data_IF_789553694061
#
_entry.id   IF_789553694061
#
_cell.length_a   1.000
_cell.length_b   1.000
_cell.length_c   1.000
_cell.angle_alpha   90.00
_cell.angle_beta   90.00
_cell.angle_gamma   90.00
#
_symmetry.space_group_name_H-M   'P 1'
#
loop_
_entity.id
_entity.type
_entity.pdbx_description
1 polymer ?
#
# COMPACT_ATOMS: atom_id res chain seq x y z
N UNK A 1 -12.88 -22.29 -5.99
CA UNK A 1 -11.35 -22.79 -5.63
C UNK A 1 -10.39 -21.76 -4.56
N UNK A 2 -10.03 -21.59 -3.71
CA UNK A 2 -8.87 -20.37 -2.92
C UNK A 2 -8.03 -20.77 -2.51
N UNK A 3 -6.82 -19.92 -2.28
CA UNK A 3 -5.45 -20.05 -1.92
C UNK A 3 -5.37 -19.40 -0.61
N UNK A 4 -5.19 -19.65 0.55
CA UNK A 4 -3.78 -19.21 1.34
C UNK A 4 -2.89 -19.30 1.49
N UNK A 5 -2.34 -17.75 1.31
CA UNK A 5 -1.05 -17.61 0.96
C UNK A 5 -0.45 -17.18 2.29
N UNK A 6 0.19 -17.69 3.48
CA UNK A 6 0.78 -17.84 4.51
C UNK A 6 2.66 -16.99 4.09
N UNK A 7 3.08 -15.91 4.69
CA UNK A 7 4.41 -15.22 4.55
C UNK A 7 4.96 -14.90 6.18
N UNK A 8 5.78 -15.43 6.12
CA UNK A 8 6.47 -15.17 7.11
C UNK A 8 7.66 -14.46 7.30
N UNK A 9 7.62 -13.11 8.10
CA UNK A 9 8.74 -12.00 8.13
C UNK A 9 9.78 -12.37 8.48
N UNK A 10 9.88 -13.84 9.57
CA UNK A 10 11.63 -14.29 9.71
C UNK A 10 11.30 -15.56 8.72
N UNK A 11 11.15 -16.90 9.43
CA UNK A 11 11.21 -18.27 8.38
C UNK A 11 10.41 -19.36 9.57
N UNK A 12 9.34 -19.73 8.40
CA UNK A 12 8.64 -21.10 8.71
C UNK A 12 10.05 -22.43 9.13
N UNK A 13 9.50 -23.27 10.13
CA UNK A 13 9.65 -24.45 10.27
C UNK A 13 9.34 -25.32 9.18
N UNK A 14 9.76 -26.24 9.06
CA UNK A 14 9.44 -27.20 7.82
C UNK A 14 8.10 -28.19 8.16
N UNK A 15 7.91 -28.24 9.74
CA UNK A 15 6.40 -28.49 9.89
C UNK A 15 5.14 -27.79 9.80
N UNK A 16 5.28 -26.66 9.78
CA UNK A 16 4.52 -25.30 9.55
C UNK A 16 3.60 -25.40 8.42
N UNK A 17 3.57 -25.97 7.35
CA UNK A 17 2.96 -26.05 6.68
C UNK A 17 1.76 -27.43 6.79
N UNK A 18 1.57 -28.35 7.71
CA UNK A 18 1.36 -29.49 7.90
C UNK A 18 0.32 -28.48 8.57
N UNK A 19 1.04 -27.57 10.19
CA UNK A 19 -0.14 -27.25 10.95
C UNK A 19 -0.75 -25.96 10.25
N UNK A 20 -0.58 -25.57 9.15
CA UNK A 20 -1.12 -24.60 8.50
C UNK A 20 -2.46 -25.36 7.76
N UNK A 21 -2.18 -26.22 7.18
CA UNK A 21 -3.27 -27.18 6.03
C UNK A 21 -4.74 -27.81 7.26
N UNK A 22 -3.82 -28.24 8.74
CA UNK A 22 -4.37 -28.65 9.22
C UNK A 22 -5.61 -27.64 9.87
N UNK A 23 -5.20 -26.14 10.17
CA UNK A 23 -5.68 -25.19 10.54
C UNK A 23 -7.02 -24.70 9.65
N UNK A 24 -6.41 -24.83 8.29
CA UNK A 24 -7.50 -24.76 7.17
C UNK A 24 -8.39 -25.65 7.63
N UNK A 25 -8.59 -26.96 7.33
CA UNK A 25 -9.29 -27.75 7.64
C UNK A 25 -10.06 -28.33 8.95
N UNK A 26 -9.75 -27.60 9.76
CA UNK A 26 -10.22 -27.31 10.91
C UNK A 26 -11.27 -26.45 10.91
N UNK A 27 -11.38 -25.18 9.98
CA UNK A 27 -11.99 -24.06 9.64
C UNK A 27 -13.22 -24.46 8.67
N UNK A 28 -13.58 -26.43 8.82
CA UNK A 28 -14.51 -26.92 8.13
C UNK A 28 -14.39 -26.58 6.56
N UNK A 29 -12.96 -25.96 6.21
CA UNK A 29 -12.55 -26.17 4.41
C UNK A 29 -11.56 -27.23 4.01
N UNK A 30 -12.18 -27.91 2.88
CA UNK A 30 -11.41 -29.03 2.04
C UNK A 30 -10.11 -28.54 1.91
N UNK A 31 -8.85 -29.15 2.38
CA UNK A 31 -7.92 -28.81 1.37
C UNK A 31 -7.69 -29.89 0.10
N UNK A 32 -6.85 -29.14 -0.63
CA UNK A 32 -6.99 -29.62 -2.07
C UNK A 32 -5.42 -30.00 -2.04
N UNK A 33 -4.58 -29.02 -2.13
CA UNK A 33 -3.12 -29.03 -1.95
C UNK A 33 -2.19 -28.02 -0.82
N UNK A 34 -1.32 -28.40 -0.67
CA UNK A 34 -0.13 -27.37 0.39
C UNK A 34 1.34 -27.49 -0.02
N UNK A 35 1.73 -26.30 -1.03
CA UNK A 35 3.41 -26.59 -1.02
C UNK A 35 4.26 -25.14 -0.43
N UNK A 36 5.12 -25.39 -1.25
CA UNK A 36 6.10 -24.01 -0.78
C UNK A 36 5.86 -23.33 -2.09
N UNK A 37 5.99 -22.13 -1.64
CA UNK A 37 6.28 -20.73 -3.28
C UNK A 37 7.43 -20.07 -2.90
N UNK A 38 8.18 -20.75 -1.62
CA UNK A 38 9.18 -20.70 -0.95
C UNK A 38 9.63 -20.79 -0.13
N UNK A 39 10.74 -22.14 0.22
CA UNK A 39 10.63 -22.81 0.73
C UNK A 39 11.41 -21.71 2.59
N UNK A 40 10.48 -22.25 3.61
CA UNK A 40 11.14 -21.43 5.19
C UNK A 40 10.38 -19.82 4.83
N UNK A 41 9.90 -19.08 3.56
CA UNK A 41 9.42 -17.49 3.74
C UNK A 41 8.02 -17.97 3.03
N UNK A 42 7.14 -18.86 2.14
CA UNK A 42 6.13 -18.23 2.05
C UNK A 42 5.39 -19.88 1.21
N UNK A 43 4.48 -20.13 2.01
CA UNK A 43 3.58 -21.18 1.96
C UNK A 43 1.95 -21.06 0.70
N UNK A 44 1.40 -21.61 0.49
CA UNK A 44 0.19 -21.64 -0.34
C UNK A 44 -0.41 -23.03 0.08
N UNK A 45 -1.65 -22.93 0.60
CA UNK A 45 -2.87 -23.96 0.98
C UNK A 45 -3.79 -23.87 0.00
N UNK A 46 -4.29 -24.54 -1.23
CA UNK A 46 -5.59 -24.33 -1.71
C UNK A 46 -6.39 -25.33 -1.40
N UNK A 47 -7.48 -24.77 -1.31
CA UNK A 47 -8.99 -25.55 -0.22
C UNK A 47 -10.20 -24.61 -1.36
N UNK A 48 -11.49 -25.27 -0.99
CA UNK A 48 -12.66 -25.22 -1.56
C UNK A 48 -13.71 -25.25 0.31
N UNK A 49 -14.32 -24.42 0.40
CA UNK A 49 -14.92 -23.97 1.82
C UNK A 49 -15.46 -22.41 1.87
N UNK A 50 -15.67 -22.32 3.33
CA UNK A 50 -15.67 -20.79 3.56
C UNK A 50 -14.27 -19.64 3.30
N UNK A 51 -14.19 -18.90 2.78
CA UNK A 51 -12.61 -18.21 3.06
C UNK A 51 -12.98 -17.59 3.68
N UNK A 52 -14.11 -16.90 4.23
CA UNK A 52 -13.68 -15.86 5.24
C UNK A 52 -13.58 -16.67 6.94
N UNK A 53 -14.14 -18.03 6.98
CA UNK A 53 -13.57 -19.34 8.01
C UNK A 53 -12.08 -19.29 8.61
N UNK A 54 -11.63 -19.49 6.69
CA UNK A 54 -10.15 -19.84 6.59
C UNK A 54 -9.18 -18.86 6.76
N UNK A 55 -9.86 -17.60 6.75
CA UNK A 55 -8.87 -16.44 6.83
C UNK A 55 -8.60 -15.90 8.41
N UNK A 56 -9.92 -16.37 9.11
CA UNK A 56 -10.08 -16.37 10.64
C UNK A 56 -9.16 -17.10 10.77
N UNK A 57 -9.08 -18.05 10.42
CA UNK A 57 -8.38 -19.78 11.23
C UNK A 57 -6.76 -19.26 10.98
N UNK A 58 -6.07 -18.90 10.00
CA UNK A 58 -4.88 -18.37 9.82
C UNK A 58 -4.55 -17.57 10.08
N UNK A 59 -5.30 -15.55 9.77
CA UNK A 59 -4.85 -14.71 10.81
C UNK A 59 -4.31 -14.83 12.03
N UNK A 60 -3.08 -14.42 12.12
CA UNK A 60 -2.82 -14.17 13.60
C UNK A 60 -2.15 -16.17 14.04
N UNK A 61 -2.30 -16.78 13.33
CA UNK A 61 -2.03 -18.58 13.78
C UNK A 61 -0.63 -18.60 13.81
N UNK A 62 0.47 -17.95 13.16
CA UNK A 62 1.77 -18.01 13.29
C UNK A 62 2.18 -16.79 13.74
N UNK A 63 3.51 -16.67 15.15
CA UNK A 63 4.31 -15.70 15.28
C UNK A 63 4.70 -14.73 13.75
N UNK A 64 4.45 -13.75 13.80
CA UNK A 64 5.02 -12.61 12.50
C UNK A 64 4.85 -13.14 11.06
N UNK A 65 3.54 -13.26 11.24
CA UNK A 65 3.09 -14.36 9.81
C UNK A 65 2.26 -13.27 9.06
N UNK A 66 2.01 -12.86 8.09
CA UNK A 66 1.24 -12.48 7.23
C UNK A 66 0.48 -13.69 6.50
N UNK A 67 -1.05 -13.55 6.03
CA UNK A 67 -1.86 -14.39 6.00
C UNK A 67 -2.65 -13.65 4.71
N UNK A 68 -3.06 -13.98 3.75
CA UNK A 68 -3.87 -13.34 2.40
C UNK A 68 -4.49 -14.53 1.59
N UNK A 69 -6.00 -14.29 1.67
CA UNK A 69 -6.77 -15.57 0.93
C UNK A 69 -7.54 -15.21 0.50
N UNK A 70 -7.22 -15.47 -1.25
CA UNK A 70 -8.11 -14.96 -2.14
C UNK A 70 -8.65 -16.43 -3.08
N UNK A 71 -9.14 -16.06 -4.11
CA UNK A 71 -9.61 -16.53 -5.22
C UNK A 71 -8.71 -16.91 -5.51
N UNK A 72 -8.20 -18.71 -6.22
CA UNK A 72 -6.89 -19.17 -6.55
C UNK A 72 -6.79 -17.89 -8.30
N UNK A 73 -8.12 -18.13 -8.74
CA UNK A 73 -7.80 -17.77 -10.61
C UNK A 73 -7.80 -16.12 -10.38
N UNK A 74 -7.91 -15.53 -9.63
CA UNK A 74 -7.86 -14.19 -9.01
C UNK A 74 -6.97 -13.74 -8.96
N UNK A 75 -5.73 -14.59 -8.32
CA UNK A 75 -4.29 -13.93 -7.55
C UNK A 75 -3.36 -13.32 -8.41
N UNK A 76 -3.51 -13.21 -9.59
CA UNK A 76 -2.62 -12.52 -10.59
C UNK A 76 -3.50 -11.10 -11.04
N UNK A 77 -2.29 -9.80 -10.56
CA UNK A 77 -3.08 -8.71 -10.51
C UNK A 77 -2.12 -8.09 -11.73
N UNK A 78 -3.06 -7.41 -12.78
CA UNK A 78 -2.86 -6.34 -13.87
C UNK A 78 -2.42 -5.52 -13.49
N UNK A 79 -3.24 -4.49 -12.63
CA UNK A 79 -3.20 -2.73 -12.27
C UNK A 79 -2.99 -3.09 -10.88
N UNK A 80 -1.67 -1.96 -10.74
CA UNK A 80 -1.78 -1.82 -8.92
C UNK A 80 -1.81 -0.44 -8.99
N UNK A 81 -2.48 0.12 -7.84
CA UNK A 81 -3.13 0.97 -7.67
C UNK A 81 -2.18 1.90 -5.79
N UNK A 82 -1.23 2.66 -5.83
CA UNK A 82 -0.67 2.11 -4.12
C UNK A 82 -0.57 4.06 -3.96
N UNK A 83 -0.85 4.15 -2.40
CA UNK A 83 -0.09 4.95 -1.89
C UNK A 83 1.09 5.38 -1.43
N UNK A 84 1.36 6.77 -1.32
CA UNK A 84 3.04 7.05 -1.43
C UNK A 84 3.61 6.99 0.29
N UNK A 85 2.90 7.83 0.49
CA UNK A 85 3.42 8.52 2.24
C UNK A 85 3.14 6.58 3.22
N UNK A 86 4.47 6.40 3.90
CA UNK A 86 3.87 5.53 4.84
C UNK A 86 3.19 4.22 4.01
N UNK A 87 3.31 4.08 2.73
CA UNK A 87 2.98 2.88 2.04
C UNK A 87 4.20 2.42 0.97
N UNK A 88 4.57 3.48 0.42
CA UNK A 88 5.58 3.44 -0.87
C UNK A 88 7.41 3.54 -0.54
N UNK A 89 6.76 4.80 0.69
CA UNK A 89 8.36 5.11 1.58
C UNK A 89 7.69 5.57 2.93
N UNK A 90 9.04 5.73 3.55
CA UNK A 90 8.86 5.33 5.11
C UNK A 90 8.48 6.65 5.67
N UNK A 91 7.67 7.43 5.16
CA UNK A 91 8.01 9.03 5.97
C UNK A 91 6.55 9.69 5.21
N UNK A 92 6.00 10.20 6.60
CA UNK A 92 5.02 11.14 6.21
C UNK A 92 5.65 12.38 5.23
N UNK A 93 5.72 12.94 4.03
CA UNK A 93 6.26 14.15 3.08
C UNK A 93 6.19 15.39 3.83
N UNK A 94 4.66 15.89 4.45
CA UNK A 94 4.45 17.26 4.75
C UNK A 94 5.12 17.54 6.22
N UNK A 95 5.20 16.17 7.31
CA UNK A 95 5.74 16.36 8.45
C UNK A 95 6.94 16.53 7.89
N UNK A 96 7.55 15.89 7.43
CA UNK A 96 8.87 16.17 7.62
C UNK A 96 9.18 17.62 6.82
N UNK A 97 8.64 18.34 5.81
CA UNK A 97 8.72 19.79 5.09
C UNK A 97 8.41 20.66 6.92
N UNK A 98 7.69 20.22 7.62
CA UNK A 98 7.24 20.44 8.90
C UNK A 98 8.18 20.70 9.68
N UNK A 99 9.01 19.30 10.20
CA UNK A 99 10.60 19.77 10.28
C UNK A 99 12.00 20.60 10.25
N UNK A 100 11.83 20.68 8.98
CA UNK A 100 12.56 22.02 8.48
C UNK A 100 12.06 23.02 8.72
N UNK A 101 11.17 23.25 8.49
CA UNK A 101 10.37 24.50 8.61
C UNK A 101 10.45 24.83 10.33
N UNK A 102 10.73 24.08 10.82
CA UNK A 102 10.40 24.29 13.04
C UNK A 102 9.11 24.11 13.08
N UNK A 103 8.12 23.44 12.45
CA UNK A 103 6.83 24.12 12.90
C UNK A 103 6.14 22.61 13.03
N UNK A 104 6.71 21.95 13.42
CA UNK A 104 6.20 20.66 13.66
C UNK A 104 5.15 19.89 14.79
N UNK A 105 5.45 20.63 15.72
CA UNK A 105 4.02 21.31 16.52
C UNK A 105 2.89 21.31 16.23
N UNK A 106 2.75 22.77 15.55
CA UNK A 106 1.77 23.61 14.85
C UNK A 106 1.36 22.29 13.91
N UNK A 107 1.48 21.34 12.96
CA UNK A 107 0.79 20.49 12.30
C UNK A 107 0.20 19.39 12.64
N UNK A 108 1.13 19.29 14.06
CA UNK A 108 0.59 18.24 14.87
C UNK A 108 -0.85 18.45 15.13
N UNK A 109 -1.31 19.67 16.42
CA UNK A 109 -2.38 20.31 16.23
C UNK A 109 -3.39 19.91 15.56
N UNK A 110 -2.87 20.81 13.82
CA UNK A 110 -4.00 20.51 12.89
C UNK A 110 -4.26 19.08 12.28
N UNK A 111 -3.48 18.09 12.63
CA UNK A 111 -3.78 16.53 12.59
C UNK A 111 -4.68 16.00 13.71
N UNK A 112 -4.19 16.96 14.97
CA UNK A 112 -5.01 15.66 16.13
C UNK A 112 -6.94 16.54 15.46
N UNK A 113 -6.79 17.68 15.37
CA UNK A 113 -7.84 18.99 15.16
C UNK A 113 -8.90 17.50 14.05
N UNK A 114 -8.20 17.16 13.14
CA UNK A 114 -8.88 16.38 12.26
C UNK A 114 -8.77 14.67 12.56
N UNK A 115 -8.68 14.55 13.66
CA UNK A 115 -8.53 13.43 13.95
C UNK A 115 -9.86 13.09 15.60
N UNK A 116 -9.89 14.66 15.60
CA UNK A 116 -11.35 14.38 16.75
C UNK A 116 -12.46 14.93 15.79
N UNK A 117 -12.07 14.90 13.88
CA UNK A 117 -13.61 15.57 13.19
C UNK A 117 -14.20 17.01 13.29
N UNK A 118 -12.98 17.60 14.13
CA UNK A 118 -13.26 18.84 13.90
C UNK A 118 -13.01 19.71 12.43
N UNK A 119 -11.95 18.92 11.62
CA UNK A 119 -11.42 19.11 10.32
C UNK A 119 -11.91 18.13 9.25
N UNK A 120 -11.88 18.42 7.99
CA UNK A 120 -12.24 17.34 7.39
C UNK A 120 -11.04 17.54 6.20
N UNK A 121 -10.67 16.25 5.55
CA UNK A 121 -9.40 16.33 4.76
C UNK A 121 -9.07 16.84 4.28
N UNK A 122 -9.76 18.10 3.22
CA UNK A 122 -9.01 18.99 2.47
C UNK A 122 -8.57 20.40 3.54
N UNK A 123 -9.76 20.52 4.20
CA UNK A 123 -9.75 21.44 5.36
C UNK A 123 -8.39 21.46 6.00
N UNK A 124 -8.03 20.24 6.74
CA UNK A 124 -6.83 19.31 7.30
C UNK A 124 -5.60 19.83 6.08
N UNK A 125 -5.57 19.52 5.06
CA UNK A 125 -4.45 19.62 4.40
C UNK A 125 -4.14 21.30 3.94
N UNK A 126 -5.18 22.17 3.66
CA UNK A 126 -4.88 22.92 3.20
C UNK A 126 -4.17 24.15 4.46
N UNK A 127 -4.78 24.04 5.77
CA UNK A 127 -4.52 24.40 6.67
C UNK A 127 -2.43 24.03 7.24
N UNK A 128 -2.31 23.23 7.39
CA UNK A 128 -1.12 22.31 7.42
C UNK A 128 -0.57 22.89 6.44
N UNK A 129 -0.76 23.29 4.84
CA UNK A 129 0.54 23.95 3.58
C UNK A 129 -0.05 24.77 3.89
N UNK A 130 -0.62 25.94 4.62
CA UNK A 130 -0.37 27.24 4.54
C UNK A 130 0.35 27.32 6.09
N UNK A 131 0.78 26.79 6.62
CA UNK A 131 1.92 26.84 7.16
C UNK A 131 3.01 26.88 6.84
N UNK A 132 3.48 26.41 6.12
CA UNK A 132 4.86 26.04 5.25
C UNK A 132 4.99 27.49 4.42
N UNK A 133 4.19 28.25 4.48
CA UNK A 133 4.47 29.68 3.67
C UNK A 133 5.85 29.92 3.95
N UNK A 134 6.24 30.40 2.90
CA UNK A 134 7.43 31.14 3.03
C UNK A 134 8.55 30.52 3.14
N UNK A 135 8.66 29.08 3.19
CA UNK A 135 9.58 27.90 2.76
C UNK A 135 10.16 27.75 1.76
N UNK A 136 11.33 27.70 1.48
CA UNK A 136 11.91 27.89 0.03
C UNK A 136 11.90 26.00 -0.64
N UNK A 137 11.66 26.43 -1.75
CA UNK A 137 11.50 25.05 -2.52
C UNK A 137 12.56 24.48 -2.26
N UNK A 138 13.89 24.05 -2.29
CA UNK A 138 14.56 24.01 -1.77
C UNK A 138 14.73 22.90 -1.05
N UNK A 139 13.84 23.21 -0.32
CA UNK A 139 13.44 22.57 1.12
C UNK A 139 13.26 20.78 0.80
N UNK A 140 12.33 21.08 -0.02
CA UNK A 140 11.65 19.67 -1.14
C UNK A 140 12.78 18.72 -1.65
N UNK A 141 13.94 19.32 -2.20
CA UNK A 141 14.66 18.44 -3.39
C UNK A 141 15.72 18.29 -1.67
N UNK A 142 16.09 18.86 -0.56
CA UNK A 142 16.95 18.16 0.30
C UNK A 142 16.16 17.28 0.98
N UNK A 143 14.40 17.51 1.48
CA UNK A 143 14.37 16.31 1.98
C UNK A 143 14.20 15.38 0.84
N UNK A 144 14.19 15.72 -0.37
CA UNK A 144 13.74 14.00 -0.98
C UNK A 144 15.49 13.46 -0.92
N UNK A 145 16.63 14.03 -1.11
CA UNK A 145 18.09 13.38 -0.64
C UNK A 145 17.55 12.71 0.88
N UNK A 146 17.66 13.40 1.53
CA UNK A 146 17.89 13.19 3.29
C UNK A 146 16.79 12.27 3.59
N UNK A 147 15.78 12.61 3.54
CA UNK A 147 14.59 11.53 4.40
C UNK A 147 14.41 10.60 3.78
N UNK A 148 14.00 10.73 2.36
CA UNK A 148 12.76 10.02 1.38
C UNK A 148 13.94 8.62 1.44
N UNK A 149 13.19 7.49 1.98
CA UNK A 149 13.75 5.87 1.58
C UNK A 149 12.41 5.44 1.31
N UNK A 150 12.85 4.37 0.38
CA UNK A 150 12.22 3.63 -0.25
C UNK A 150 11.45 2.62 0.03
N UNK A 151 10.14 2.21 0.65
CA UNK A 151 9.56 1.11 1.31
C UNK A 151 10.56 -0.67 0.80
N UNK A 152 11.24 -0.99 1.53
CA UNK A 152 11.25 -2.26 1.39
C UNK A 152 10.41 -3.30 0.75
N UNK A 153 10.80 -3.80 -0.31
CA UNK A 153 9.64 -4.31 -1.60
C UNK A 153 9.07 -3.83 -2.38
N UNK A 154 8.91 -2.30 -2.67
CA UNK A 154 8.68 -1.34 -3.55
C UNK A 154 8.90 -1.49 -4.33
N UNK A 155 9.84 -1.48 -4.69
CA UNK A 155 11.11 -1.58 -6.06
C UNK A 155 10.38 -3.10 -6.73
N UNK A 156 10.49 -4.12 -6.05
CA UNK A 156 10.30 -5.69 -6.40
C UNK A 156 8.57 -5.39 -6.90
N UNK A 157 7.95 -5.07 -6.03
CA UNK A 157 6.30 -5.03 -6.13
C UNK A 157 6.01 -4.58 -7.94
N UNK A 158 6.41 -3.15 -8.07
CA UNK A 158 5.91 -2.64 -8.59
C UNK A 158 6.85 -3.26 -10.56
N UNK A 159 8.23 -3.36 -10.01
CA UNK A 159 8.79 -3.61 -11.68
C UNK A 159 8.31 -5.35 -11.90
N UNK A 160 7.98 -6.08 -10.75
CA UNK A 160 7.48 -7.41 -11.18
C UNK A 160 6.33 -7.14 -12.32
N UNK A 161 5.29 -6.39 -11.11
CA UNK A 161 3.66 -6.31 -12.10
C UNK A 161 4.01 -5.90 -12.78
N UNK A 162 4.91 -4.69 -13.36
CA UNK A 162 5.45 -4.28 -15.00
C UNK A 162 5.91 -5.31 -16.09
N UNK A 163 6.67 -6.19 -15.12
CA UNK A 163 7.64 -6.85 -16.45
C UNK A 163 6.69 -8.13 -16.49
N UNK A 164 5.36 -8.44 -15.80
CA UNK A 164 4.48 -9.07 -16.28
C UNK A 164 3.21 -8.70 -16.91
N UNK A 165 3.25 -7.34 -17.98
CA UNK A 165 2.97 -6.36 -17.95
C UNK A 165 1.64 -5.82 -17.81
N UNK A 166 1.83 -5.84 -16.57
CA UNK A 166 0.73 -4.82 -15.91
C UNK A 166 0.89 -3.34 -15.60
N UNK A 167 0.21 -2.29 -14.80
CA UNK A 167 0.08 -1.09 -15.22
C UNK A 167 0.45 -0.67 -13.29
N UNK A 168 1.28 0.26 -13.25
CA UNK A 168 1.52 0.71 -11.48
C UNK A 168 1.17 2.40 -11.61
N UNK A 169 0.11 2.78 -10.94
CA UNK A 169 0.06 4.33 -10.78
C UNK A 169 -0.06 4.47 -9.17
N UNK A 170 0.82 5.64 -9.05
CA UNK A 170 0.85 6.07 -7.62
C UNK A 170 -0.07 7.03 -7.48
N UNK A 171 -0.81 6.90 -6.40
CA UNK A 171 -1.57 8.18 -6.02
C UNK A 171 -1.48 8.46 -4.73
N UNK A 172 -1.16 10.18 -4.45
CA UNK A 172 -1.18 10.42 -3.21
C UNK A 172 -1.67 11.55 -2.11
N UNK A 173 -1.86 11.42 -1.31
CA UNK A 173 -2.47 12.84 -0.80
C UNK A 173 -1.19 13.89 -0.43
N UNK A 174 -0.05 13.63 -0.97
CA UNK A 174 0.96 14.19 -0.51
C UNK A 174 1.12 15.44 -1.69
N UNK A 175 2.43 15.50 -2.09
CA UNK A 175 2.99 16.31 -3.40
C UNK A 175 3.41 15.74 -4.73
N UNK A 176 3.33 17.06 -5.90
CA UNK A 176 3.89 15.89 -6.99
C UNK A 176 5.88 16.43 -6.76
N UNK A 177 6.30 17.34 -5.99
CA UNK A 177 7.70 17.36 -6.18
C UNK A 177 8.52 16.11 -5.50
N UNK A 178 7.48 15.61 -4.44
CA UNK A 178 8.01 14.04 -4.03
C UNK A 178 7.21 12.95 -4.74
N UNK A 179 6.05 13.29 -5.45
CA UNK A 179 5.30 11.89 -5.78
C UNK A 179 6.07 11.37 -7.13
N UNK A 180 6.51 12.54 -8.09
CA UNK A 180 7.00 12.08 -9.16
C UNK A 180 8.73 11.61 -9.69
N UNK A 181 9.56 12.28 -8.47
CA UNK A 181 10.73 11.33 -8.24
C UNK A 181 10.64 10.33 -7.57
N UNK A 182 9.50 9.46 -6.74
CA UNK A 182 9.42 8.38 -5.97
C UNK A 182 9.03 7.47 -7.26
N UNK A 183 7.80 7.79 -7.85
CA UNK A 183 7.24 7.36 -8.51
C UNK A 183 7.89 6.26 -9.77
N UNK A 184 8.84 7.75 -10.70
CA UNK A 184 10.24 7.22 -11.17
C UNK A 184 11.22 6.32 -10.78
N UNK A 185 11.65 6.61 -9.40
CA UNK A 185 12.62 5.57 -8.56
C UNK A 185 12.22 3.88 -8.58
N UNK A 186 11.03 3.57 -7.98
CA UNK A 186 10.59 2.75 -7.71
C UNK A 186 9.56 2.09 -9.38
N UNK A 187 9.61 3.00 -10.15
CA UNK A 187 9.29 2.43 -11.70
C UNK A 187 7.75 2.61 -11.97
N UNK A 188 6.63 3.16 -11.08
CA UNK A 188 5.52 3.60 -11.60
C UNK A 188 5.29 4.12 -13.05
N UNK A 189 4.41 4.02 -13.59
CA UNK A 189 3.75 4.47 -15.13
C UNK A 189 3.08 5.68 -14.64
N UNK A 190 2.43 6.11 -13.74
CA UNK A 190 1.79 7.24 -13.70
C UNK A 190 1.92 7.71 -12.30
N UNK A 191 2.24 9.45 -11.72
CA UNK A 191 1.88 9.76 -10.28
C UNK A 191 0.80 10.56 -10.32
N UNK A 192 0.13 10.55 -9.66
CA UNK A 192 -1.02 11.76 -9.09
C UNK A 192 -0.77 11.69 -7.85
N UNK A 193 -0.84 14.09 -7.36
CA UNK A 193 -0.53 14.04 -6.15
C UNK A 193 -0.81 15.38 -6.07
N UNK A 194 -1.23 16.06 -5.15
CA UNK A 194 -1.66 17.59 -5.20
C UNK A 194 -0.22 18.44 -5.36
N UNK A 195 -0.54 19.62 -5.68
CA UNK A 195 0.40 20.33 -6.31
C UNK A 195 0.94 21.91 -5.41
N UNK A 196 2.04 21.54 -4.44
CA UNK A 196 2.05 23.09 -3.92
C UNK A 196 2.52 24.21 -4.81
N UNK A 197 1.43 25.81 -4.27
CA UNK A 197 2.09 26.34 -5.29
C UNK A 197 3.21 27.43 -4.71
N UNK A 198 4.00 27.87 -5.57
CA UNK A 198 5.11 28.38 -5.45
C UNK A 198 5.50 29.45 -6.38
N UNK A 199 6.05 30.42 -5.77
CA UNK A 199 6.47 31.50 -6.63
C UNK A 199 7.67 32.29 -6.20
N UNK A 200 8.69 32.67 -6.98
CA UNK A 200 9.89 33.16 -6.33
C UNK A 200 10.90 32.14 -5.94
N UNK A 201 10.30 30.88 -5.82
CA UNK A 201 11.33 29.67 -5.03
C UNK A 201 10.81 29.61 -3.56
N UNK A 202 9.63 30.21 -3.71
CA UNK A 202 9.23 30.36 -2.13
C UNK A 202 7.70 29.31 -2.28
N UNK A 203 7.29 28.08 -1.47
CA UNK A 203 6.45 28.07 -0.98
C UNK A 203 5.02 29.19 -0.80
N UNK A 204 4.27 29.12 -1.73
CA UNK A 204 2.74 30.51 -1.46
C UNK A 204 2.02 30.20 -0.22
N UNK A 205 2.36 28.49 0.51
CA UNK A 205 1.25 28.31 1.53
C UNK A 205 -0.19 27.70 0.90
N UNK A 206 -0.11 27.36 -0.26
CA UNK A 206 -1.74 27.21 -0.90
C UNK A 206 -1.79 25.43 -2.11
N UNK A 207 -2.74 25.37 -1.86
CA UNK A 207 -2.28 23.77 -2.61
C UNK A 207 -3.00 24.33 -4.28
N UNK A 208 -2.58 23.76 -5.81
CA UNK A 208 -3.26 24.26 -6.70
C UNK A 208 -4.24 23.08 -7.29
N UNK A 209 -4.53 23.44 -8.50
CA UNK A 209 -6.13 22.37 -8.78
C UNK A 209 -7.05 21.73 -7.49
N UNK A 210 -7.29 20.73 -7.90
CA UNK A 210 -8.19 20.06 -7.23
C UNK A 210 -7.33 19.27 -6.48
N UNK A 211 -7.91 18.88 -5.36
CA UNK A 211 -7.09 18.21 -3.87
C UNK A 211 -7.68 16.39 -4.13
N UNK A 212 -6.14 16.03 -4.73
CA UNK A 212 -6.17 14.43 -4.26
C UNK A 212 -6.27 13.69 -2.78
N UNK A 213 -7.90 13.81 -2.34
CA UNK A 213 -8.39 12.99 -1.52
C UNK A 213 -8.73 11.70 -1.66
N UNK A 214 -9.75 10.97 -0.57
CA UNK A 214 -10.15 9.35 -0.38
C UNK A 214 -10.73 9.17 -2.04
N UNK A 215 -11.80 9.93 -2.42
CA UNK A 215 -12.43 9.88 -3.48
C UNK A 215 -11.52 9.96 -4.73
N UNK A 216 -10.90 10.62 -4.74
CA UNK A 216 -9.69 11.06 -6.23
C UNK A 216 -9.00 9.56 -5.84
N UNK A 217 -8.55 9.28 -4.90
CA UNK A 217 -7.77 7.74 -5.11
C UNK A 217 -8.85 6.70 -5.33
N UNK A 218 -9.91 6.69 -4.95
CA UNK A 218 -10.87 5.57 -5.41
C UNK A 218 -11.27 5.81 -6.92
N UNK A 219 -11.42 6.92 -7.87
CA UNK A 219 -12.03 7.07 -8.92
C UNK A 219 -10.65 6.75 -9.98
N UNK A 220 -9.34 7.70 -9.48
CA UNK A 220 -7.93 6.76 -9.75
C UNK A 220 -7.93 5.46 -10.14
N UNK A 221 -8.07 4.64 -9.60
CA UNK A 221 -8.24 3.15 -10.05
C UNK A 221 -9.61 2.82 -10.60
N UNK A 222 -10.33 3.00 -10.43
CA UNK A 222 -12.22 3.06 -11.26
C UNK A 222 -11.44 3.44 -12.65
N UNK A 223 -10.84 4.74 -12.86
CA UNK A 223 -10.75 5.06 -14.25
C UNK A 223 -9.14 4.65 -14.69
N UNK A 224 -8.06 3.93 -14.16
CA UNK A 224 -7.20 2.98 -14.52
C UNK A 224 -7.72 1.61 -15.22
N UNK A 225 -8.72 1.04 -14.64
CA UNK A 225 -9.70 0.08 -14.57
C UNK A 225 -9.81 0.17 -15.99
N UNK A 226 -10.95 1.23 -15.90
CA UNK A 226 -11.74 1.28 -17.28
C UNK A 226 -10.41 1.57 -18.79
N UNK A 227 -9.83 2.11 -18.22
CA UNK A 227 -8.82 2.40 -19.88
C UNK A 227 -8.07 1.86 -19.81
N UNK A 228 -7.86 0.72 -19.09
CA UNK A 228 -6.94 -0.85 -19.99
C UNK A 228 -7.94 -1.93 -19.97
N UNK A 229 -9.20 -1.62 -19.79
CA UNK A 229 -10.25 -2.65 -20.14
C UNK A 229 -9.74 -3.91 -18.66
N UNK A 230 -10.34 -3.55 -17.54
CA UNK A 230 -9.50 -4.25 -16.59
C UNK A 230 -10.66 -5.05 -15.89
N UNK A 231 -10.86 -5.98 -15.20
CA UNK A 231 -11.68 -6.35 -14.61
C UNK A 231 -11.52 -6.30 -13.24
N UNK A 232 -12.22 -5.38 -11.74
CA UNK A 232 -12.17 -5.47 -10.93
C UNK A 232 -11.61 -6.51 -10.31
N UNK A 233 -11.03 -8.06 -10.68
CA UNK A 233 -10.20 -9.11 -9.92
C UNK A 233 -8.91 -8.46 -10.57
N UNK A 234 -8.52 -8.23 -11.33
CA UNK A 234 -6.87 -7.49 -12.00
C UNK A 234 -6.58 -6.49 -11.51
N UNK A 235 -7.08 -5.62 -10.53
CA UNK A 235 -6.87 -4.76 -9.68
C UNK A 235 -6.18 -5.01 -8.06
N UNK A 236 -5.42 -4.37 -7.97
CA UNK A 236 -4.95 -4.62 -6.49
C UNK A 236 -4.68 -2.72 -6.05
N UNK A 237 -4.98 -2.68 -5.17
CA UNK A 237 -5.07 -1.23 -4.27
C UNK A 237 -4.06 -1.84 -2.87
N UNK A 238 -3.28 -0.57 -2.70
CA UNK A 238 -2.17 -0.74 -1.55
C UNK A 238 -2.11 0.80 -0.58
N UNK A 239 -2.31 0.51 0.54
CA UNK A 239 -2.24 2.32 1.37
C UNK A 239 -2.25 1.32 2.91
N UNK A 240 -1.86 2.79 3.70
CA UNK A 240 -2.04 2.29 5.47
C UNK A 240 -3.06 3.36 5.78
N UNK A 241 -3.44 4.15 5.29
CA UNK A 241 -4.29 5.50 5.68
C UNK A 241 -5.72 5.05 5.36
N UNK A 242 -6.67 6.33 6.37
CA UNK A 242 -8.02 6.21 5.86
C UNK A 242 -8.66 6.55 5.01
N UNK A 243 -7.55 7.52 4.26
CA UNK A 243 -7.91 8.24 2.94
C UNK A 243 -7.67 7.02 1.88
N UNK A 244 -7.29 5.97 2.06
CA UNK A 244 -7.27 4.78 1.45
C UNK A 244 -8.16 3.92 1.21
N UNK A 245 -9.20 3.95 2.23
CA UNK A 245 -10.24 3.06 2.64
C UNK A 245 -10.83 2.83 1.29
N UNK A 246 -11.35 3.86 0.63
CA UNK A 246 -12.48 3.76 -0.38
C UNK A 246 -11.91 3.15 -1.69
N UNK A 247 -10.73 3.65 -1.72
CA UNK A 247 -9.89 2.89 -2.90
C UNK A 247 -9.04 1.08 -2.63
N UNK A 248 -8.79 0.86 -1.14
CA UNK A 248 -8.77 -0.36 -0.46
C UNK A 248 -9.90 -1.25 -1.06
N UNK A 249 -11.50 -0.55 -0.58
CA UNK A 249 -12.70 -1.66 -0.65
C UNK A 249 -13.10 -2.07 -2.20
N UNK A 250 -12.24 -0.84 -3.26
CA UNK A 250 -12.59 -0.54 -4.62
C UNK A 250 -12.09 -1.69 -4.96
N UNK A 251 -10.81 -2.14 -4.82
CA UNK A 251 -10.01 -2.92 -6.01
C UNK A 251 -10.36 -4.69 -5.60
N UNK A 252 -9.96 -5.26 -6.33
CA UNK A 252 -10.45 -6.74 -6.42
C UNK A 252 -9.52 -7.43 -5.36
N UNK A 253 -8.36 -7.16 -4.76
CA UNK A 253 -7.44 -7.07 -3.83
C UNK A 253 -6.91 -5.90 -3.19
N UNK A 254 -7.86 -5.48 -1.91
CA UNK A 254 -7.19 -4.40 -1.06
C UNK A 254 -6.52 -4.60 0.32
N UNK A 255 -5.50 -4.03 0.11
CA UNK A 255 -4.38 -4.40 0.64
C UNK A 255 -4.18 -3.30 2.11
N UNK A 256 -4.34 -3.50 3.28
CA UNK A 256 -3.75 -2.39 4.43
C UNK A 256 -2.30 -2.57 4.55
N UNK A 257 -1.20 -2.12 4.34
CA UNK A 257 0.15 -2.30 4.50
C UNK A 257 0.67 -1.23 5.77
N UNK A 258 1.18 -2.43 7.20
CA UNK A 258 1.60 -1.79 8.47
C UNK A 258 0.06 -0.69 8.71
N UNK A 259 -0.80 -0.54 8.47
CA UNK A 259 -1.95 -0.08 8.28
C UNK A 259 -2.53 0.73 9.84
N UNK A 260 -3.40 1.54 10.12
CA UNK A 260 -3.95 2.53 11.26
C UNK A 260 -5.18 0.97 11.26
N UNK A 261 -5.50 0.84 12.47
CA UNK A 261 -6.90 -0.34 12.74
C UNK A 261 -8.04 -0.01 12.06
N UNK A 262 -8.54 0.95 11.55
CA UNK A 262 -9.54 1.24 10.38
C UNK A 262 -9.40 0.98 9.39
N UNK A 263 -8.01 0.91 8.92
CA UNK A 263 -7.69 0.67 7.30
C UNK A 263 -7.49 -0.68 7.23
N UNK A 264 -6.94 -1.29 8.20
CA UNK A 264 -6.27 -2.57 8.61
C UNK A 264 -7.90 -3.76 8.31
N UNK A 265 -9.12 -3.08 9.07
CA UNK A 265 -10.29 -3.85 9.64
C UNK A 265 -10.96 -3.74 7.98
N UNK A 266 -11.08 -2.56 7.45
CA UNK A 266 -11.09 -2.11 5.60
C UNK A 266 -11.02 -3.18 5.10
N UNK A 267 -9.58 -3.54 4.87
CA UNK A 267 -9.12 -4.40 3.99
C UNK A 267 -9.46 -5.76 3.66
N UNK A 268 -9.37 -6.56 2.18
CA UNK A 268 -9.45 -7.90 1.91
C UNK A 268 -7.96 -8.37 2.56
N UNK A 269 -7.21 -7.80 2.76
CA UNK A 269 -6.01 -8.50 2.79
C UNK A 269 -5.23 -7.62 3.92
N UNK A 270 -4.26 -7.71 4.49
CA UNK A 270 -3.23 -7.24 5.24
C UNK A 270 -2.18 -7.76 4.90
N UNK A 271 -0.95 -6.92 5.17
CA UNK A 271 0.59 -7.11 5.34
C UNK A 271 1.18 -6.78 6.75
N UNK A 272 1.31 -6.77 7.95
CA UNK A 272 1.01 -5.99 9.36
C UNK A 272 2.95 -6.90 9.68
N UNK A 273 3.53 -7.98 9.43
CA UNK A 273 4.80 -8.13 9.44
C UNK A 273 6.05 -8.16 8.10
N UNK A 274 5.57 -8.24 7.37
CA UNK A 274 6.59 -8.81 6.07
C UNK A 274 6.82 -7.22 5.38
N UNK A 275 7.58 -6.91 4.43
CA UNK A 275 7.58 -5.55 3.79
C UNK A 275 6.72 -6.30 1.94
N UNK A 276 6.58 -5.20 1.37
CA UNK A 276 5.46 -4.88 0.60
C UNK A 276 6.01 -6.42 -0.98
N UNK A 277 7.02 -7.10 -0.64
CA UNK A 277 6.94 -8.44 -1.15
C UNK A 277 6.08 -9.22 -0.62
N UNK A 278 5.82 -9.27 0.60
CA UNK A 278 4.71 -10.46 0.90
C UNK A 278 3.24 -10.40 -0.81
N UNK A 279 2.97 -9.41 -0.68
CA UNK A 279 2.17 -9.41 -1.93
C UNK A 279 2.77 -10.24 -3.09
N UNK A 280 3.96 -9.86 -3.55
CA UNK A 280 4.08 -10.70 -4.57
C UNK A 280 4.42 -12.82 -4.50
N UNK A 281 4.59 -12.45 -3.41
CA UNK A 281 3.92 -14.61 -2.80
C UNK A 281 2.62 -14.49 -2.61
N UNK A 282 1.68 -13.52 -2.39
CA UNK A 282 0.20 -13.86 -2.63
C UNK A 282 -0.26 -13.81 -3.68
N UNK A 283 1.03 -13.09 -4.67
CA UNK A 283 0.43 -13.36 -6.24
C UNK A 283 0.82 -14.37 -7.03
N UNK A 284 1.54 -15.30 -5.73
CA UNK A 284 1.86 -16.89 -6.52
C UNK A 284 3.58 -16.63 -6.80
N UNK A 285 4.37 -15.56 -7.17
CA UNK A 285 5.54 -15.15 -7.59
C UNK A 285 6.80 -15.61 -6.22
N UNK A 286 7.34 -16.78 -6.61
CA UNK A 286 8.46 -16.74 -6.32
C UNK A 286 9.87 -15.73 -6.27
N UNK A 287 10.59 -15.71 -5.19
CA UNK A 287 11.89 -14.47 -5.23
C UNK A 287 12.17 -14.59 -6.81
N UNK A 288 12.53 -16.11 -7.49
CA UNK A 288 13.40 -15.87 -8.48
C UNK A 288 12.36 -15.53 -9.82
N UNK A 289 11.14 -15.09 -9.66
CA UNK A 289 10.39 -14.70 -10.98
C UNK A 289 10.04 -12.91 -10.50
N UNK A 290 11.09 -12.80 -9.75
CA UNK A 290 10.73 -10.84 -9.57
C UNK A 290 11.92 -9.85 -10.30
N UNK A 291 10.76 -9.07 -10.81
CA UNK A 291 12.61 -8.41 -11.78
C UNK A 291 13.34 -7.77 -11.15
N UNK A 292 13.45 -7.28 -9.89
CA UNK A 292 14.63 -6.97 -9.18
C UNK A 292 14.01 -7.69 -7.79
N UNK A 293 15.89 -7.60 -6.88
CA UNK A 293 15.70 -7.94 -5.70
C UNK A 293 15.52 -6.53 -5.17
N UNK A 294 15.38 -6.17 -4.15
CA UNK A 294 15.23 -4.85 -3.66
C UNK A 294 16.77 -4.41 -2.84
#
# INVERSE_FOLDING_TARGET
MFTATLIAADRFDAGDISIAADRVAQSGASVVSSGWIEEGKALDIEFTGDAAAVRAAVEGAFDRTDAIVQKTADRVRSLIVADMDSTMITIECIDELADYAGIKPQIADVTERAMRGELDFEEALRSRVALLKGLSENVIDQCLVERVVIMPGARALVQTIRAHGGMAVLVSGGFTRFADPVATEIGFNKAIANRLGIRDGLLTGRVEGDIVGAQTKRKVLIDAMSAYELPTSASLAVGDGANDIPMIEAAGLGVAYHAKPKTAAAAAARVDHGDLTAILYAMGYPRSAWACAD
#
